data_IF_440307524399
#
_entry.id   IF_440307524399
#
_cell.length_a   1.000
_cell.length_b   1.000
_cell.length_c   1.000
_cell.angle_alpha   90.00
_cell.angle_beta   90.00
_cell.angle_gamma   90.00
#
_symmetry.space_group_name_H-M   'P 1'
#
loop_
_entity.id
_entity.type
_entity.pdbx_description
1 polymer ?
#
# COMPACT_ATOMS: atom_id res chain seq x y z
N UNK A 1 8.20 -18.51 15.90
CA UNK A 1 7.39 -17.55 15.33
C UNK A 1 5.63 -17.37 15.49
N UNK A 2 5.56 -16.61 16.42
CA UNK A 2 3.52 -16.94 16.30
C UNK A 2 2.94 -16.24 15.90
N UNK A 3 3.72 -14.71 15.65
CA UNK A 3 2.84 -14.03 14.51
C UNK A 3 3.97 -13.31 14.05
N UNK A 4 3.14 -13.23 13.02
CA UNK A 4 3.92 -12.38 11.37
C UNK A 4 2.97 -11.42 10.97
N UNK A 5 3.61 -10.12 10.86
CA UNK A 5 2.90 -8.66 10.43
C UNK A 5 3.39 -8.34 9.34
N UNK A 6 2.88 -8.17 8.02
CA UNK A 6 3.30 -7.22 6.89
C UNK A 6 2.46 -6.33 6.60
N UNK A 7 3.53 -5.67 5.69
CA UNK A 7 2.42 -4.69 5.38
C UNK A 7 3.30 -4.09 4.03
N UNK A 8 2.46 -3.41 3.14
CA UNK A 8 3.11 -3.00 1.74
C UNK A 8 2.44 -1.97 0.97
N UNK A 9 2.65 -0.93 0.56
CA UNK A 9 2.01 0.16 -0.61
C UNK A 9 3.21 1.39 -1.01
N UNK A 10 3.38 2.67 0.34
CA UNK A 10 3.68 3.71 0.08
C UNK A 10 4.94 3.50 -1.50
N UNK A 11 5.90 2.83 -1.45
CA UNK A 11 6.29 3.11 -2.28
C UNK A 11 6.05 2.65 -3.94
N UNK A 12 5.05 1.77 -3.95
CA UNK A 12 4.58 1.07 -4.87
C UNK A 12 3.57 2.34 -5.87
N UNK A 13 3.29 3.41 -5.57
CA UNK A 13 2.98 4.35 -5.91
C UNK A 13 4.28 5.45 -6.25
N UNK A 14 5.15 5.60 -6.35
CA UNK A 14 6.34 6.35 -6.49
C UNK A 14 6.53 6.26 -8.01
N UNK A 15 6.87 7.30 -8.68
CA UNK A 15 7.15 7.34 -10.43
C UNK A 15 8.21 8.62 -10.19
N UNK A 16 8.83 8.66 -11.24
CA UNK A 16 9.76 9.74 -11.70
C UNK A 16 11.11 10.09 -10.83
N UNK A 17 11.52 10.64 -10.21
CA UNK A 17 12.36 11.54 -9.36
C UNK A 17 12.54 10.53 -7.86
N UNK A 18 11.45 10.12 -7.69
CA UNK A 18 10.80 9.09 -6.13
C UNK A 18 10.80 7.84 -6.28
N UNK A 19 11.27 7.37 -8.06
CA UNK A 19 11.17 5.68 -8.02
C UNK A 19 12.35 5.32 -7.43
N UNK A 20 12.94 4.57 -6.79
CA UNK A 20 13.79 4.16 -6.57
C UNK A 20 14.75 3.05 -7.06
N UNK A 21 13.67 2.52 -7.73
CA UNK A 21 14.40 1.66 -8.85
C UNK A 21 14.28 1.65 -10.44
N UNK A 22 15.46 1.18 -10.54
CA UNK A 22 15.25 1.15 -12.56
C UNK A 22 14.40 0.11 -13.37
N UNK A 23 14.15 -1.03 -12.60
CA UNK A 23 13.28 -2.38 -13.54
C UNK A 23 12.55 -3.13 -12.44
N UNK A 24 11.63 -3.85 -13.08
CA UNK A 24 10.78 -4.77 -12.29
C UNK A 24 10.79 -6.02 -13.37
N UNK A 25 11.32 -7.22 -12.29
CA UNK A 25 11.47 -8.85 -12.66
C UNK A 25 9.92 -9.38 -12.23
N UNK A 26 9.32 -10.17 -13.68
CA UNK A 26 8.33 -11.04 -13.27
C UNK A 26 9.30 -12.62 -14.22
N UNK A 27 9.40 -13.59 -12.97
CA UNK A 27 10.26 -14.57 -13.44
C UNK A 27 11.71 -14.40 -14.51
N UNK A 28 11.37 -14.61 -15.77
CA UNK A 28 12.60 -14.40 -16.77
C UNK A 28 12.66 -13.11 -17.29
N UNK A 29 11.52 -12.30 -17.07
CA UNK A 29 11.04 -11.09 -17.94
C UNK A 29 11.32 -9.70 -17.25
N UNK A 30 12.21 -8.74 -17.88
CA UNK A 30 12.57 -7.83 -17.09
C UNK A 30 11.82 -6.38 -18.04
N UNK A 31 11.19 -5.93 -16.65
CA UNK A 31 10.06 -4.63 -17.00
C UNK A 31 10.83 -3.52 -16.41
N UNK A 32 11.33 -2.38 -17.67
CA UNK A 32 11.52 -1.06 -16.99
C UNK A 32 10.53 -0.58 -16.34
N UNK A 33 9.28 -0.35 -16.79
CA UNK A 33 8.26 -0.20 -15.84
C UNK A 33 6.89 -0.98 -15.99
N UNK A 34 5.98 -1.19 -14.89
CA UNK A 34 4.45 -1.66 -14.94
C UNK A 34 3.68 -1.06 -14.43
N UNK A 35 2.77 -1.09 -15.14
CA UNK A 35 1.40 -0.68 -14.30
C UNK A 35 1.21 -0.61 -12.21
N UNK A 36 0.65 -0.17 -11.85
CA UNK A 36 1.00 -0.17 -10.51
C UNK A 36 0.41 -1.12 -9.61
N UNK A 37 -0.52 -0.95 -10.25
CA UNK A 37 -1.85 -1.92 -9.49
C UNK A 37 -1.81 -3.19 -9.81
N UNK A 38 -1.35 -3.73 -11.10
CA UNK A 38 -0.77 -4.79 -11.79
C UNK A 38 0.52 -5.33 -11.33
N UNK A 39 1.24 -4.46 -10.96
CA UNK A 39 2.71 -5.05 -10.26
C UNK A 39 2.75 -5.11 -8.51
N UNK A 40 1.52 -4.55 -8.03
CA UNK A 40 1.37 -4.46 -6.55
C UNK A 40 0.75 -5.76 -6.24
N UNK A 41 -0.45 -6.01 -6.78
CA UNK A 41 -1.69 -7.58 -7.35
C UNK A 41 -0.50 -8.91 -7.74
N UNK A 42 0.53 -8.31 -8.09
CA UNK A 42 1.70 -9.48 -8.61
C UNK A 42 2.78 -9.93 -7.29
N UNK A 43 3.10 -8.75 -6.64
CA UNK A 43 4.13 -8.69 -5.56
C UNK A 43 3.45 -9.85 -4.24
N UNK A 44 2.16 -8.92 -3.78
CA UNK A 44 1.51 -9.60 -2.99
C UNK A 44 0.57 -10.75 -3.43
N UNK A 45 0.77 -11.19 -4.66
CA UNK A 45 0.27 -12.84 -5.12
C UNK A 45 1.37 -13.81 -4.68
N UNK A 46 2.44 -13.00 -5.18
CA UNK A 46 4.15 -13.87 -4.60
C UNK A 46 4.14 -14.46 -3.36
N UNK A 47 4.21 -13.22 -2.80
CA UNK A 47 4.10 -13.06 -0.91
C UNK A 47 3.06 -13.89 -0.54
N UNK A 48 2.01 -14.13 -1.09
CA UNK A 48 0.39 -14.77 -0.29
C UNK A 48 1.14 -16.34 -0.79
N UNK A 49 1.33 -16.62 -1.97
CA UNK A 49 1.83 -18.08 -2.34
C UNK A 49 3.11 -18.38 -1.11
N UNK A 50 4.05 -17.61 -1.22
CA UNK A 50 5.01 -17.90 -0.21
C UNK A 50 4.26 -18.57 1.18
N UNK A 51 3.63 -17.49 2.12
CA UNK A 51 3.00 -17.79 3.37
C UNK A 51 2.43 -18.82 3.08
N UNK A 52 1.49 -19.57 2.10
CA UNK A 52 0.67 -20.78 1.98
C UNK A 52 1.87 -21.39 1.78
N UNK A 53 3.25 -21.88 1.46
CA UNK A 53 3.60 -23.11 1.58
C UNK A 53 5.03 -23.25 2.38
N UNK A 54 5.05 -21.64 3.33
CA UNK A 54 6.36 -21.85 4.04
C UNK A 54 5.95 -21.81 5.77
N UNK A 55 3.97 -21.00 5.73
CA UNK A 55 3.65 -20.91 7.34
C UNK A 55 3.21 -21.76 7.50
N UNK A 56 3.19 -22.49 8.94
CA UNK A 56 2.24 -23.09 9.62
C UNK A 56 1.35 -22.82 10.13
N UNK A 57 -0.29 -22.55 9.83
CA UNK A 57 -1.23 -22.04 10.14
C UNK A 57 -1.67 -22.57 11.53
N UNK A 58 -1.04 -23.57 12.03
CA UNK A 58 -1.42 -23.85 13.34
C UNK A 58 -0.45 -23.71 14.45
N UNK A 59 0.11 -23.06 14.13
CA UNK A 59 1.18 -22.43 14.86
C UNK A 59 1.58 -21.04 14.92
N UNK A 60 1.61 -20.26 13.49
CA UNK A 60 1.75 -19.03 13.50
C UNK A 60 0.48 -18.47 12.28
N UNK A 61 -0.22 -17.54 13.17
CA UNK A 61 -1.01 -16.44 12.40
C UNK A 61 -0.16 -15.38 11.99
N UNK A 62 -0.49 -14.61 10.52
CA UNK A 62 -0.22 -14.12 9.63
C UNK A 62 -1.18 -13.05 9.65
N UNK A 63 -0.91 -11.65 9.87
CA UNK A 63 -1.54 -10.36 9.42
C UNK A 63 -0.71 -10.04 8.24
N UNK A 64 -2.04 -9.22 7.45
CA UNK A 64 -1.43 -7.99 6.33
C UNK A 64 -2.16 -6.54 6.74
N UNK A 65 -1.53 -5.82 7.15
CA UNK A 65 -1.92 -4.57 7.15
C UNK A 65 -1.98 -3.54 5.65
N UNK A 66 -2.71 -3.33 6.05
CA UNK A 66 -3.63 -2.90 4.23
C UNK A 66 -2.98 -0.98 4.24
N UNK A 67 -3.47 -0.98 3.14
CA UNK A 67 -2.84 0.63 3.12
C UNK A 67 -2.77 1.68 4.52
N UNK A 68 -1.70 2.52 4.53
CA UNK A 68 -1.61 3.38 5.61
C UNK A 68 -1.58 4.42 4.71
N UNK A 69 -2.77 5.64 5.06
CA UNK A 69 -3.11 6.17 3.77
C UNK A 69 -2.25 7.68 4.27
N UNK A 70 -2.10 8.79 2.92
CA UNK A 70 -1.31 9.72 3.30
C UNK A 70 -2.31 10.97 3.33
N UNK A 71 -1.88 12.05 3.82
CA UNK A 71 -3.33 13.24 4.62
C UNK A 71 -1.96 14.60 3.80
N UNK A 72 -1.75 14.34 2.57
CA UNK A 72 -0.68 15.96 2.16
C UNK A 72 -1.61 17.06 1.78
N UNK A 73 -2.84 16.74 1.29
CA UNK A 73 -3.15 18.23 0.94
C UNK A 73 -4.61 18.19 1.49
N UNK A 74 -4.68 19.45 2.67
CA UNK A 74 -6.15 19.78 3.20
C UNK A 74 -7.67 19.60 2.18
N UNK A 75 -7.51 20.06 1.19
CA UNK A 75 -8.39 19.68 0.41
C UNK A 75 -9.23 18.56 0.41
N UNK A 76 -8.26 17.55 0.75
CA UNK A 76 -8.96 16.77 1.11
C UNK A 76 -9.81 16.28 2.65
N UNK A 77 -9.89 17.25 3.54
CA UNK A 77 -11.15 17.39 4.64
C UNK A 77 -10.91 19.22 4.89
N UNK A 78 -11.56 19.54 3.51
CA UNK A 78 -12.15 21.40 3.08
C UNK A 78 -11.07 21.83 3.74
N UNK A 79 -9.74 21.46 4.38
CA UNK A 79 -9.10 23.25 4.00
C UNK A 79 -8.10 23.19 3.17
N UNK A 80 -8.40 23.74 1.78
CA UNK A 80 -7.26 23.54 0.93
C UNK A 80 -6.15 24.38 0.53
N UNK A 81 -5.72 25.42 1.42
CA UNK A 81 -4.60 25.74 1.98
C UNK A 81 -3.86 25.54 3.05
N UNK A 82 -4.19 24.17 3.37
CA UNK A 82 -3.11 23.84 4.85
C UNK A 82 -2.53 21.95 4.18
N UNK A 83 -1.71 21.70 4.64
CA UNK A 83 -1.11 20.28 4.77
C UNK A 83 -1.41 19.47 6.23
N UNK A 84 -1.15 18.69 6.54
CA UNK A 84 -1.71 18.05 7.49
C UNK A 84 -0.75 18.34 9.12
N UNK A 85 0.54 19.48 8.77
CA UNK A 85 1.27 20.34 9.80
C UNK A 85 -0.45 21.11 10.78
N UNK A 86 0.36 20.82 12.02
CA UNK A 86 -0.42 21.31 12.79
C UNK A 86 -1.74 20.94 12.63
N UNK A 87 -2.54 20.08 11.90
CA UNK A 87 -3.74 18.85 12.56
C UNK A 87 -3.57 17.90 13.94
N UNK A 88 -4.32 18.41 14.91
CA UNK A 88 -4.44 17.84 16.48
C UNK A 88 -5.51 16.91 16.68
N UNK A 89 -6.32 17.23 15.86
CA UNK A 89 -7.84 16.39 15.88
C UNK A 89 -7.80 15.45 14.65
N UNK A 90 -8.95 14.34 14.92
CA UNK A 90 -9.23 13.52 13.52
C UNK A 90 -10.42 14.25 13.14
N UNK A 91 -10.90 13.63 11.58
CA UNK A 91 -12.08 13.87 11.22
C UNK A 91 -13.40 13.09 12.14
N UNK A 92 -14.51 14.66 12.36
CA UNK A 92 -15.41 13.89 12.88
C UNK A 92 -16.31 13.10 12.03
N UNK A 93 -16.74 12.06 12.62
CA UNK A 93 -17.58 10.88 11.82
C UNK A 93 -16.54 9.48 11.22
N UNK A 94 -17.37 9.09 10.62
CA UNK A 94 -16.50 7.42 9.81
C UNK A 94 -16.38 7.41 8.49
N UNK A 95 -16.85 8.54 8.02
CA UNK A 95 -16.15 8.81 6.53
C UNK A 95 -15.27 9.61 6.16
N UNK A 96 -14.13 9.37 5.40
CA UNK A 96 -13.20 10.33 5.40
C UNK A 96 -13.73 10.89 3.45
N UNK A 97 -13.61 12.40 3.39
CA UNK A 97 -14.37 12.85 2.84
C UNK A 97 -13.44 12.19 0.92
N UNK A 98 -12.34 12.22 0.91
CA UNK A 98 -11.28 12.19 0.07
C UNK A 98 -11.13 10.83 -0.69
N UNK A 99 -11.73 9.80 0.31
CA UNK A 99 -11.85 8.42 -0.14
C UNK A 99 -12.41 8.22 -1.94
N UNK A 100 -11.38 8.54 -2.72
CA UNK A 100 -11.35 7.91 -3.79
C UNK A 100 -10.27 6.84 -4.15
N UNK A 101 -10.44 5.39 -3.31
CA UNK A 101 -10.27 4.55 -3.96
C UNK A 101 -11.09 3.92 -4.82
N UNK A 102 -11.18 3.98 -5.69
CA UNK A 102 -11.65 3.26 -7.13
C UNK A 102 -11.90 1.62 -6.35
N UNK A 103 -12.61 1.35 -5.65
CA UNK A 103 -12.73 -0.45 -5.46
C UNK A 103 -12.64 -0.80 -6.94
N UNK A 104 -11.96 -1.31 -7.47
CA UNK A 104 -12.09 -1.99 -8.95
C UNK A 104 -11.24 -3.06 -8.18
N UNK A 105 -11.96 -4.00 -7.39
CA UNK A 105 -11.96 -5.46 -7.57
C UNK A 105 -13.12 -6.23 -8.35
#
# INVERSE_FOLDING_TARGET
MDVLIFNSWHWWTHRGSSQPWDYMQEGSKLYKDMDRLTAFYKGLTTWARWVDQNVDPSKTKVFFQNVSPTHYEGKDWNAPSRSCSGEDEPLSGSTYPACHLQQQI
#
